data_IF_886709075684
#
_entry.id   IF_886709075684
#
_cell.length_a   1.000
_cell.length_b   1.000
_cell.length_c   1.000
_cell.angle_alpha   90.00
_cell.angle_beta   90.00
_cell.angle_gamma   90.00
#
_symmetry.space_group_name_H-M   'P 1'
#
loop_
_entity.id
_entity.type
_entity.pdbx_description
1 polymer ?
#
# COMPACT_ATOMS: atom_id res chain seq x y z
N UNK A 1 42.85 17.42 10.25
CA UNK A 1 41.86 16.46 10.05
C UNK A 1 40.60 16.54 10.65
N UNK A 2 40.24 17.18 11.76
CA UNK A 2 38.88 17.21 12.54
C UNK A 2 38.20 18.01 11.75
N UNK A 3 38.53 19.08 11.22
CA UNK A 3 37.69 20.14 10.86
C UNK A 3 37.57 19.82 9.40
N UNK A 4 38.27 19.41 8.61
CA UNK A 4 38.11 19.14 7.07
C UNK A 4 36.87 17.69 7.08
N UNK A 5 36.90 17.12 8.15
CA UNK A 5 35.82 15.66 8.24
C UNK A 5 34.54 16.44 8.51
N UNK A 6 34.69 17.70 9.29
CA UNK A 6 33.42 18.01 10.30
C UNK A 6 32.48 18.44 8.71
N UNK A 7 33.14 19.52 8.15
CA UNK A 7 32.66 20.10 7.17
C UNK A 7 31.88 19.32 5.85
N UNK A 8 33.18 18.52 5.82
CA UNK A 8 32.52 17.20 4.66
C UNK A 8 31.30 16.61 5.43
N UNK A 9 31.00 16.15 6.78
CA UNK A 9 30.05 15.41 7.24
C UNK A 9 28.48 16.39 7.40
N UNK A 10 28.78 18.07 7.65
CA UNK A 10 27.59 18.98 7.37
C UNK A 10 27.25 19.24 5.73
N UNK A 11 28.15 18.70 5.04
CA UNK A 11 28.13 18.73 3.20
C UNK A 11 27.20 17.92 3.01
N UNK A 12 27.44 16.70 3.32
CA UNK A 12 26.84 15.57 2.88
C UNK A 12 25.19 14.98 3.68
N UNK A 13 25.34 15.69 4.56
CA UNK A 13 24.02 16.28 5.86
C UNK A 13 22.77 16.95 4.82
N UNK A 14 23.52 18.38 3.92
CA UNK A 14 22.96 19.29 4.20
C UNK A 14 22.86 18.82 2.33
N UNK A 15 23.55 17.90 1.88
CA UNK A 15 22.99 17.37 0.35
C UNK A 15 21.99 16.01 0.60
N UNK A 16 21.32 15.20 1.26
CA UNK A 16 20.96 14.29 2.09
C UNK A 16 19.42 15.15 2.29
N UNK A 17 19.25 15.96 3.00
CA UNK A 17 18.16 16.43 4.06
C UNK A 17 17.34 17.07 3.02
N UNK A 18 17.17 17.78 1.98
CA UNK A 18 15.97 17.90 0.49
C UNK A 18 16.30 16.77 0.27
N UNK A 19 16.57 15.80 -0.29
CA UNK A 19 16.19 14.39 -0.55
C UNK A 19 14.95 13.68 0.24
N UNK A 20 15.27 13.72 1.17
CA UNK A 20 14.87 12.84 2.44
C UNK A 20 13.53 14.20 2.35
N UNK A 21 13.40 15.04 2.46
CA UNK A 21 12.42 16.13 2.86
C UNK A 21 11.21 15.80 2.21
N UNK A 22 11.65 15.43 0.59
CA UNK A 22 10.81 15.77 -0.80
C UNK A 22 9.87 14.35 0.34
N UNK A 23 10.98 13.48 0.13
CA UNK A 23 10.08 12.06 0.29
C UNK A 23 9.15 12.01 1.73
N UNK A 24 9.44 12.42 2.99
CA UNK A 24 8.36 13.06 3.62
C UNK A 24 7.06 13.95 3.35
N UNK A 25 7.07 14.76 2.31
CA UNK A 25 6.53 15.72 1.99
C UNK A 25 5.50 15.03 0.85
N UNK A 26 5.90 13.56 0.48
CA UNK A 26 4.52 13.01 -0.16
C UNK A 26 3.54 12.45 0.52
N UNK A 27 2.41 13.05 0.28
CA UNK A 27 1.26 12.42 0.92
C UNK A 27 0.76 11.30 0.19
N UNK A 28 0.63 10.13 0.20
CA UNK A 28 -0.28 8.75 -0.21
C UNK A 28 -1.49 8.89 0.50
N UNK A 29 -2.72 8.72 -0.17
CA UNK A 29 -3.96 8.60 0.88
C UNK A 29 -4.59 7.52 0.45
N UNK A 30 -5.25 6.46 1.56
CA UNK A 30 -6.18 5.42 1.33
C UNK A 30 -7.23 6.01 0.53
N UNK A 31 -7.50 5.57 -0.57
CA UNK A 31 -9.15 5.95 -1.33
C UNK A 31 -10.19 5.49 -0.64
N UNK A 32 -11.23 6.52 -0.25
CA UNK A 32 -12.29 6.32 0.69
C UNK A 32 -13.23 4.95 0.20
N UNK A 33 -13.21 4.77 -1.19
CA UNK A 33 -14.14 3.59 -1.69
C UNK A 33 -13.50 2.04 -0.80
N UNK A 34 -12.28 2.59 -0.43
CA UNK A 34 -11.71 1.31 0.37
C UNK A 34 -12.61 0.64 1.38
N UNK A 35 -12.83 1.65 2.68
CA UNK A 35 -13.70 2.10 3.53
C UNK A 35 -14.91 1.90 3.62
N UNK A 36 -15.50 1.86 2.58
CA UNK A 36 -16.57 1.28 2.01
C UNK A 36 -17.31 0.02 1.69
N UNK A 37 -16.22 -0.69 1.50
CA UNK A 37 -16.01 -2.10 1.68
C UNK A 37 -16.37 -2.74 3.48
N UNK A 38 -17.61 -3.38 3.45
CA UNK A 38 -17.92 -4.01 4.08
C UNK A 38 -18.25 -5.11 4.21
N UNK A 39 -18.27 -5.60 5.60
CA UNK A 39 -18.69 -7.37 5.59
C UNK A 39 -20.01 -7.51 5.27
N UNK A 40 -20.14 -8.77 4.42
CA UNK A 40 -21.22 -9.18 3.57
C UNK A 40 -21.35 -8.52 2.48
N UNK A 41 -20.68 -7.68 1.87
CA UNK A 41 -20.31 -7.57 0.43
C UNK A 41 -20.40 -8.60 -0.31
N UNK A 42 -20.47 -8.45 -1.47
CA UNK A 42 -20.55 -9.50 -2.70
C UNK A 42 -19.07 -9.36 -3.15
N UNK A 43 -18.73 -10.41 -3.93
CA UNK A 43 -17.37 -10.25 -5.14
C UNK A 43 -17.72 -9.07 -5.80
N UNK A 44 -18.43 -9.01 -6.36
CA UNK A 44 -18.96 -7.67 -7.60
C UNK A 44 -18.81 -6.60 -7.15
N UNK A 45 -19.80 -6.11 -6.24
CA UNK A 45 -19.47 -5.10 -4.99
C UNK A 45 -18.51 -4.80 -4.79
N UNK A 46 -17.34 -5.47 -4.34
CA UNK A 46 -15.80 -5.62 -4.07
C UNK A 46 -15.10 -4.90 -4.92
N UNK A 47 -15.06 -6.12 -6.41
CA UNK A 47 -14.26 -5.21 -7.62
C UNK A 47 -15.01 -3.57 -8.30
N UNK A 48 -15.91 -4.07 -7.99
CA UNK A 48 -16.75 -2.00 -8.43
C UNK A 48 -15.97 -1.11 -7.99
N UNK A 49 -15.64 -1.31 -6.35
CA UNK A 49 -15.27 -0.34 -5.42
C UNK A 49 -13.58 -0.32 -5.72
N UNK A 50 -13.35 -1.26 -5.81
CA UNK A 50 -11.96 -1.40 -5.89
C UNK A 50 -11.66 -0.60 -7.11
N UNK A 51 -12.49 -0.90 -8.39
CA UNK A 51 -12.13 -0.17 -9.69
C UNK A 51 -12.43 1.46 -9.61
N UNK A 52 -13.14 1.57 -8.82
CA UNK A 52 -13.69 2.64 -8.49
C UNK A 52 -13.07 4.14 -7.46
N UNK A 53 -12.37 2.76 -6.56
CA UNK A 53 -10.60 3.55 -6.45
C UNK A 53 -9.78 4.01 -7.03
N UNK A 54 -9.54 3.50 -8.55
CA UNK A 54 -8.86 3.89 -9.51
C UNK A 54 -8.03 2.58 -9.29
N UNK A 55 -8.16 1.58 -8.71
CA UNK A 55 -6.88 0.30 -8.95
C UNK A 55 -7.41 -0.45 -9.96
N UNK A 56 -5.91 -0.42 -10.97
CA UNK A 56 -6.02 -1.45 -12.13
C UNK A 56 -6.20 -2.34 -11.56
N UNK A 57 -6.79 -3.51 -11.99
CA UNK A 57 -6.70 -5.19 -12.41
C UNK A 57 -5.41 -5.62 -11.97
N UNK A 58 -4.39 -5.26 -12.14
CA UNK A 58 -2.85 -6.10 -12.47
C UNK A 58 -2.37 -5.12 -10.65
N UNK A 59 -2.82 -4.39 -10.26
CA UNK A 59 -2.30 -3.89 -8.74
C UNK A 59 -3.49 -4.51 -7.42
N UNK A 60 -4.46 -5.67 -8.11
CA UNK A 60 -4.71 -6.47 -7.50
C UNK A 60 -4.54 -8.32 -7.56
N UNK A 61 -4.49 -8.66 -6.42
CA UNK A 61 -3.81 -10.24 -6.54
C UNK A 61 -5.26 -11.19 -6.11
N UNK A 62 -6.13 -11.45 -6.47
CA UNK A 62 -7.17 -12.49 -6.04
C UNK A 62 -6.54 -13.75 -5.87
N UNK A 63 -6.73 -13.90 -4.88
CA UNK A 63 -5.97 -15.23 -4.07
C UNK A 63 -7.30 -15.94 -3.92
N UNK A 64 -7.56 -17.45 -4.76
CA UNK A 64 -8.63 -18.00 -4.42
C UNK A 64 -8.05 -19.23 -3.62
N UNK A 65 -6.83 -19.26 -2.86
CA UNK A 65 -6.58 -20.33 -2.01
C UNK A 65 -6.48 -19.54 -0.72
N UNK A 66 -6.46 -18.66 -0.79
CA UNK A 66 -7.36 -17.87 0.90
C UNK A 66 -8.73 -17.23 0.61
N UNK A 67 -9.48 -16.99 -0.49
CA UNK A 67 -10.62 -16.56 -0.62
C UNK A 67 -10.64 -15.10 -0.34
N UNK A 68 -9.38 -14.75 -0.83
CA UNK A 68 -8.96 -13.38 -0.45
C UNK A 68 -9.14 -12.01 -1.64
N UNK A 69 -9.15 -11.02 -1.71
CA UNK A 69 -8.39 -10.30 -2.63
C UNK A 69 -7.31 -9.14 -2.14
N UNK A 70 -5.89 -9.18 -2.38
CA UNK A 70 -5.31 -8.19 -1.54
C UNK A 70 -4.52 -6.86 -3.28
N UNK A 71 -5.20 -5.97 -2.76
CA UNK A 71 -4.52 -4.57 -3.65
C UNK A 71 -3.33 -3.82 -3.05
N UNK A 72 -2.59 -3.68 -3.97
CA UNK A 72 -1.78 -2.01 -3.52
C UNK A 72 -1.58 -1.31 -4.20
N UNK A 73 -2.02 -0.48 -3.41
CA UNK A 73 -1.62 1.18 -4.17
C UNK A 73 0.02 1.86 -3.56
N UNK A 74 0.37 2.21 -4.27
CA UNK A 74 1.85 2.40 -4.63
C UNK A 74 2.38 3.98 -5.20
N UNK A 75 2.87 4.83 -4.25
CA UNK A 75 3.06 6.34 -4.56
C UNK A 75 4.65 6.10 -5.07
N UNK A 76 5.51 7.25 -4.91
CA UNK A 76 6.75 7.13 -5.19
C UNK A 76 7.37 6.81 -4.26
N UNK A 77 7.21 6.78 -2.99
CA UNK A 77 7.74 6.36 -2.03
C UNK A 77 7.20 5.94 -0.63
N UNK A 78 5.65 6.38 -0.89
CA UNK A 78 5.03 5.75 0.15
C UNK A 78 3.96 4.37 -0.76
N UNK A 79 3.39 2.99 0.28
CA UNK A 79 2.65 2.27 -0.41
C UNK A 79 1.62 2.21 0.51
N UNK A 80 0.79 1.60 0.41
CA UNK A 80 -0.82 1.48 1.17
C UNK A 80 -1.36 0.28 0.60
N UNK A 81 -2.13 -0.88 1.15
CA UNK A 81 -2.59 -1.67 0.85
C UNK A 81 -3.69 -2.33 1.20
N UNK A 82 -4.97 -3.00 0.74
CA UNK A 82 -5.85 -3.53 0.79
C UNK A 82 -6.00 -5.22 1.31
N UNK A 83 -6.57 -5.89 2.00
CA UNK A 83 -6.72 -7.49 2.29
C UNK A 83 -8.01 -7.18 2.69
N UNK A 84 -9.07 -8.25 1.43
CA UNK A 84 -10.28 -8.28 1.91
C UNK A 84 -10.68 -9.68 1.49
N UNK A 85 -10.81 -10.70 2.92
CA UNK A 85 -11.08 -12.25 2.85
C UNK A 85 -12.62 -12.57 2.73
N UNK A 86 -12.93 -13.49 2.22
CA UNK A 86 -14.36 -13.94 1.93
C UNK A 86 -14.45 -15.25 2.74
N UNK A 87 -16.06 -15.65 3.19
CA UNK A 87 -16.24 -16.24 3.79
C UNK A 87 -16.11 -17.68 3.44
N UNK A 88 -15.94 -18.04 1.75
CA UNK A 88 -15.88 -19.24 1.49
C UNK A 88 -15.48 -18.76 -0.02
N UNK A 89 -15.27 -19.88 -1.08
CA UNK A 89 -15.39 -19.99 -1.90
C UNK A 89 -16.28 -19.89 -3.40
N UNK A 90 -16.22 -18.83 -4.11
CA UNK A 90 -17.24 -18.62 -5.40
C UNK A 90 -17.95 -17.37 -5.55
N UNK A 91 -18.86 -17.30 -6.38
CA UNK A 91 -19.19 -16.40 -6.68
C UNK A 91 -20.66 -15.82 -5.50
N UNK A 92 -20.99 -16.82 -5.03
CA UNK A 92 -21.58 -16.44 -3.82
C UNK A 92 -21.16 -16.05 -2.41
N UNK A 93 -19.72 -16.11 -2.28
CA UNK A 93 -19.12 -15.70 -1.26
C UNK A 93 -18.93 -14.07 -0.98
N UNK A 94 -18.54 -14.15 0.07
CA UNK A 94 -19.11 -12.80 1.07
C UNK A 94 -17.89 -12.44 1.66
N UNK A 95 -17.65 -11.21 1.90
CA UNK A 95 -16.68 -10.24 3.05
C UNK A 95 -16.66 -10.52 4.29
N UNK A 96 -16.35 -11.76 5.12
CA UNK A 96 -15.95 -11.92 6.28
C UNK A 96 -14.74 -10.62 6.79
N UNK A 97 -14.18 -10.21 6.49
CA UNK A 97 -13.27 -9.56 7.12
C UNK A 97 -12.34 -8.45 5.88
N UNK A 98 -11.77 -7.12 6.17
CA UNK A 98 -11.18 -6.09 5.35
C UNK A 98 -10.36 -5.81 6.47
N UNK A 99 -8.64 -5.78 6.03
CA UNK A 99 -8.10 -5.21 6.30
C UNK A 99 -7.49 -4.06 5.64
N UNK A 100 -7.33 -3.10 5.80
CA UNK A 100 -6.60 -1.39 5.37
C UNK A 100 -5.29 -1.14 6.09
N UNK A 101 -4.19 -1.13 5.33
CA UNK A 101 -3.13 -1.02 5.57
C UNK A 101 -2.61 0.74 4.86
N UNK A 102 -2.66 1.84 6.08
CA UNK A 102 -2.12 2.91 5.77
C UNK A 102 -1.30 2.91 5.20
N UNK A 103 -0.71 4.26 4.35
CA UNK A 103 0.71 4.38 3.76
C UNK A 103 1.70 4.18 4.48
N UNK A 104 2.65 3.41 3.99
CA UNK A 104 4.13 3.19 5.07
C UNK A 104 5.26 3.91 3.55
N UNK A 105 6.31 4.28 4.47
CA UNK A 105 7.50 5.07 3.52
C UNK A 105 8.19 3.81 3.02
N UNK A 106 8.30 3.36 2.52
CA UNK A 106 8.99 2.48 1.61
C UNK A 106 10.35 2.61 0.98
N UNK A 107 10.96 3.78 1.12
CA UNK A 107 12.10 4.18 0.28
C UNK A 107 12.01 5.31 -0.97
N UNK A 108 13.60 5.75 -1.28
CA UNK A 108 13.21 6.19 -2.43
C UNK A 108 13.14 5.35 -3.83
N UNK A 109 13.75 4.42 -3.72
CA UNK A 109 13.31 2.83 -4.98
C UNK A 109 12.37 2.43 -4.37
N UNK A 110 10.98 1.86 -4.86
CA UNK A 110 10.45 0.76 -4.97
C UNK A 110 11.37 -0.52 -4.99
N UNK A 111 12.07 -0.87 -4.20
CA UNK A 111 12.89 -1.91 -4.90
C UNK A 111 11.75 -3.43 -4.50
N UNK A 112 11.11 -3.46 -3.50
CA UNK A 112 10.57 -4.22 -2.99
C UNK A 112 8.80 -4.03 -2.32
N UNK A 113 8.36 -2.84 -2.46
CA UNK A 113 7.06 -2.25 -2.39
C UNK A 113 5.86 -3.38 -3.10
N UNK A 114 6.74 -4.87 -3.32
CA UNK A 114 5.59 -5.73 -3.06
C UNK A 114 5.29 -6.38 -1.53
N UNK A 115 3.94 -5.65 -1.08
CA UNK A 115 3.70 -6.07 0.62
C UNK A 115 3.57 -7.37 0.40
N UNK A 116 5.20 -8.49 0.95
CA UNK A 116 5.33 -9.53 0.80
C UNK A 116 5.08 -9.83 2.10
N UNK A 117 4.17 -10.95 2.39
CA UNK A 117 3.63 -11.52 3.82
C UNK A 117 3.30 -10.72 4.68
N UNK A 118 1.68 -11.10 5.39
CA UNK A 118 1.54 -12.28 5.71
C UNK A 118 2.30 -12.20 7.14
N UNK A 119 1.52 -11.52 8.14
CA UNK A 119 1.36 -12.01 9.83
C UNK A 119 0.21 -12.45 10.12
N UNK A 120 -0.12 -13.46 10.30
CA UNK A 120 0.56 -14.74 10.64
C UNK A 120 -0.67 -15.77 11.32
#
# INVERSE_FOLDING_TARGET
>A
MLRILRRFTLLVIALLIPFYAVSFTESLTVPPAWREIGIGDDHASVRNRLRASGMADNQCEWLVVRDSVRCTLVGRHHAAGIEVFFDRPGSAARVAEVHIHEPRYTGPFHLHARLRNASG
#
